data_IF_323444129508
#
_entry.id   IF_323444129508
#
_cell.length_a   1.000
_cell.length_b   1.000
_cell.length_c   1.000
_cell.angle_alpha   90.00
_cell.angle_beta   90.00
_cell.angle_gamma   90.00
#
_symmetry.space_group_name_H-M   'P 1'
#
loop_
_entity.id
_entity.type
_entity.pdbx_description
1 polymer ?
#
# COMPACT_ATOMS: atom_id res chain seq x y z
N UNK A 1 -19.19 7.67 7.06
CA UNK A 1 -19.25 7.44 8.80
C UNK A 1 -17.81 7.45 8.70
N UNK A 2 -16.97 8.02 9.23
CA UNK A 2 -15.66 7.54 9.36
C UNK A 2 -15.47 6.89 10.97
N UNK A 3 -15.43 5.59 10.59
CA UNK A 3 -15.14 5.01 12.32
C UNK A 3 -13.87 5.34 12.64
N UNK A 4 -13.62 5.49 14.43
CA UNK A 4 -12.22 5.78 14.87
C UNK A 4 -11.08 4.18 14.53
N UNK A 5 -11.73 3.64 14.34
CA UNK A 5 -10.75 2.47 13.91
C UNK A 5 -10.04 2.70 12.71
N UNK A 6 -10.72 3.10 11.45
CA UNK A 6 -9.61 3.21 10.59
C UNK A 6 -9.19 4.65 10.38
N UNK A 7 -9.44 5.84 10.90
CA UNK A 7 -8.40 6.11 11.36
C UNK A 7 -6.85 6.38 11.80
N UNK A 8 -6.90 5.22 13.13
CA UNK A 8 -5.89 4.60 13.79
C UNK A 8 -5.32 4.07 12.76
N UNK A 9 -5.68 3.38 11.27
CA UNK A 9 -4.71 3.24 10.74
C UNK A 9 -4.68 3.50 9.61
N UNK A 10 -4.43 5.05 9.37
CA UNK A 10 -4.41 6.49 8.63
C UNK A 10 -5.48 7.07 7.33
N UNK A 11 -6.61 6.26 7.96
CA UNK A 11 -7.69 6.86 7.31
C UNK A 11 -7.63 8.66 7.66
N UNK A 12 -8.24 8.94 6.36
CA UNK A 12 -8.04 10.66 6.17
C UNK A 12 -8.75 11.65 5.35
N UNK A 13 -8.87 12.35 4.94
CA UNK A 13 -10.18 13.29 3.97
C UNK A 13 -9.61 13.07 2.92
N UNK A 14 -8.42 13.01 2.56
CA UNK A 14 -8.09 12.56 1.13
C UNK A 14 -8.97 11.27 0.44
N UNK A 15 -9.06 10.05 1.35
CA UNK A 15 -9.92 9.14 0.98
C UNK A 15 -11.04 8.76 1.27
N UNK A 16 -11.49 10.30 2.35
CA UNK A 16 -13.48 10.27 2.05
C UNK A 16 -13.77 11.32 1.25
N UNK A 17 -12.94 12.27 0.41
CA UNK A 17 -13.13 13.24 -0.72
C UNK A 17 -13.58 12.11 -2.19
N UNK A 18 -12.77 10.88 -1.91
CA UNK A 18 -12.55 10.10 -3.28
C UNK A 18 -14.22 9.55 -2.95
N UNK A 19 -14.43 8.86 -1.70
CA UNK A 19 -15.81 8.10 -1.05
C UNK A 19 -16.97 8.61 -2.23
N UNK A 20 -17.13 10.33 -2.32
CA UNK A 20 -18.39 11.15 -2.40
C UNK A 20 -18.52 11.01 -3.68
N UNK A 21 -18.04 10.33 -5.03
CA UNK A 21 -18.14 9.87 -5.83
C UNK A 21 -18.92 8.54 -6.38
N UNK A 22 -18.72 7.29 -5.16
CA UNK A 22 -18.81 6.35 -4.85
C UNK A 22 -20.63 6.00 -4.84
N UNK A 23 -20.80 5.45 -5.76
CA UNK A 23 -22.98 5.08 -5.76
C UNK A 23 -22.64 3.51 -5.53
N UNK A 24 -22.29 3.55 -4.28
CA UNK A 24 -22.23 1.71 -3.85
C UNK A 24 -22.62 1.47 -2.24
N UNK A 25 -23.95 0.86 -2.61
CA UNK A 25 -24.68 0.47 -1.09
C UNK A 25 -24.26 -0.63 -0.62
N UNK A 26 -23.46 -0.43 0.76
CA UNK A 26 -22.91 -1.47 1.27
C UNK A 26 -21.47 -1.95 1.01
N UNK A 27 -20.84 -0.97 0.85
CA UNK A 27 -19.54 -1.25 0.88
C UNK A 27 -18.98 -1.00 2.35
N UNK A 28 -17.68 -2.09 2.56
CA UNK A 28 -17.19 -1.95 3.69
C UNK A 28 -15.42 -1.42 3.23
N UNK A 29 -14.75 -0.78 3.94
CA UNK A 29 -13.33 -0.28 3.17
C UNK A 29 -12.20 -0.97 4.34
N UNK A 30 -11.10 -1.26 3.59
CA UNK A 30 -10.24 -2.21 4.00
C UNK A 30 -9.19 -1.64 3.32
N UNK A 31 -7.56 -1.21 4.51
CA UNK A 31 -6.06 -0.88 3.91
C UNK A 31 -5.16 -2.33 3.84
N UNK A 32 -4.42 -2.47 2.51
CA UNK A 32 -3.79 -3.80 2.28
C UNK A 32 -2.79 -3.48 3.96
N UNK A 33 -2.28 -4.39 4.43
CA UNK A 33 -1.45 -4.46 5.15
C UNK A 33 -0.74 -5.38 5.01
N UNK A 34 -0.40 -6.65 4.50
CA UNK A 34 0.69 -7.28 3.71
C UNK A 34 0.03 -8.26 2.26
N UNK A 35 1.01 -8.83 1.66
CA UNK A 35 0.78 -9.08 0.06
C UNK A 35 1.33 -10.44 0.30
N UNK A 36 0.91 -11.49 0.56
CA UNK A 36 1.49 -13.00 0.35
C UNK A 36 1.47 -13.96 -0.52
N UNK A 37 1.78 -12.85 -2.04
CA UNK A 37 1.57 -13.95 -3.34
C UNK A 37 0.10 -14.67 -3.86
N UNK A 38 -0.21 -15.63 -2.88
CA UNK A 38 -1.50 -15.90 -2.96
C UNK A 38 -3.01 -15.17 -2.14
N UNK A 39 -2.62 -14.56 -0.84
CA UNK A 39 -3.42 -14.39 -0.08
C UNK A 39 -2.67 -12.61 0.12
N UNK A 40 -4.28 -11.63 0.40
CA UNK A 40 -3.48 -10.51 1.21
C UNK A 40 -3.75 -10.34 2.57
N UNK A 41 -3.50 -9.63 3.11
CA UNK A 41 -3.76 -9.12 4.99
C UNK A 41 -4.42 -7.92 4.31
N UNK A 42 -5.81 -7.64 4.94
CA UNK A 42 -6.46 -6.36 5.03
C UNK A 42 -7.06 -5.98 6.51
N UNK A 43 -6.57 -4.78 6.55
CA UNK A 43 -7.35 -4.55 7.69
C UNK A 43 -8.59 -3.42 7.67
N UNK A 44 -9.85 -3.94 8.24
CA UNK A 44 -10.94 -3.38 7.77
C UNK A 44 -11.86 -2.47 8.84
N UNK A 45 -13.15 -2.27 9.59
CA UNK A 45 -13.46 -1.88 10.63
C UNK A 45 -13.32 -2.40 11.45
N UNK A 46 -13.70 -3.73 11.34
CA UNK A 46 -13.90 -5.41 12.56
C UNK A 46 -12.29 -6.04 12.89
N UNK A 47 -11.58 -4.91 12.47
CA UNK A 47 -10.24 -5.53 12.16
C UNK A 47 -9.47 -6.23 10.91
N UNK A 48 -8.38 -7.25 11.54
CA UNK A 48 -7.35 -8.07 10.78
C UNK A 48 -7.97 -8.98 9.90
N UNK A 49 -8.20 -9.39 8.40
CA UNK A 49 -8.48 -10.81 7.85
C UNK A 49 -7.97 -10.62 6.79
N UNK A 50 -8.02 -11.66 5.92
CA UNK A 50 -7.37 -12.06 4.56
C UNK A 50 -7.92 -12.51 3.38
N UNK A 51 -7.87 -11.89 2.56
CA UNK A 51 -9.00 -12.28 1.51
C UNK A 51 -7.79 -12.59 0.47
N UNK A 52 -8.53 -13.37 -0.77
CA UNK A 52 -7.72 -14.30 -1.60
C UNK A 52 -6.82 -12.84 -2.78
N UNK A 53 -6.00 -12.90 -3.22
CA UNK A 53 -5.31 -11.69 -3.85
C UNK A 53 -6.09 -11.42 -5.05
N UNK A 54 -6.99 -12.34 -5.92
CA UNK A 54 -7.98 -12.40 -7.03
C UNK A 54 -9.12 -11.57 -6.74
N UNK A 55 -9.42 -11.49 -5.47
CA UNK A 55 -10.53 -10.59 -4.68
C UNK A 55 -10.03 -8.64 -4.63
N UNK A 56 -8.95 -8.88 -4.04
CA UNK A 56 -8.20 -7.34 -3.85
C UNK A 56 -7.79 -7.17 -4.79
N UNK A 57 -7.46 -7.71 -5.72
CA UNK A 57 -6.71 -6.95 -6.98
C UNK A 57 -7.77 -7.19 -8.20
N UNK A 58 -9.26 -7.52 -8.11
CA UNK A 58 -10.40 -7.34 -8.82
C UNK A 58 -10.48 -5.77 -9.68
N UNK A 59 -9.88 -4.75 -9.09
CA UNK A 59 -9.86 -3.47 -9.41
C UNK A 59 -8.47 -2.69 -9.77
N UNK A 60 -7.95 -3.65 -9.71
CA UNK A 60 -6.19 -3.66 -10.39
C UNK A 60 -4.95 -4.21 -9.45
N UNK A 61 -4.31 -3.87 -9.95
CA UNK A 61 -2.95 -4.46 -9.08
C UNK A 61 -2.82 -3.89 -7.41
N UNK A 62 -2.59 -4.59 -6.61
CA UNK A 62 -2.26 -3.74 -4.90
C UNK A 62 -1.18 -4.02 -4.70
N UNK A 63 -0.82 -2.69 -3.79
CA UNK A 63 0.62 -2.62 -3.23
C UNK A 63 -0.11 -2.57 -1.52
N UNK A 64 1.26 -2.80 -0.85
CA UNK A 64 1.14 -2.58 1.06
C UNK A 64 0.45 -1.42 1.43
N UNK A 65 -0.44 -0.86 1.66
CA UNK A 65 -1.06 0.67 2.43
C UNK A 65 -1.94 1.14 1.17
N UNK A 66 -2.63 0.45 0.36
CA UNK A 66 -3.39 0.64 -0.22
C UNK A 66 -4.52 0.60 0.22
N UNK A 67 -5.65 1.32 -0.01
CA UNK A 67 -6.62 1.48 0.15
C UNK A 67 -7.84 0.91 -1.08
N UNK A 68 -8.84 -0.06 -0.24
CA UNK A 68 -10.06 -1.03 -1.13
C UNK A 68 -11.09 -0.69 -0.39
N UNK A 69 -12.00 -0.33 -1.25
CA UNK A 69 -13.46 -0.60 -1.51
C UNK A 69 -14.45 -1.48 -1.98
N UNK A 70 -14.43 -2.55 -0.88
CA UNK A 70 -14.66 -3.45 -1.07
C UNK A 70 -16.39 -4.21 -1.13
N UNK A 71 -17.06 -4.52 -2.06
CA UNK A 71 -18.93 -5.09 -2.18
C UNK A 71 -19.04 -5.51 -0.73
N UNK A 72 -20.35 -6.33 -0.61
CA UNK A 72 -20.60 -7.04 0.14
C UNK A 72 -20.14 -8.68 0.21
N UNK A 73 -19.14 -9.17 -0.95
CA UNK A 73 -18.60 -10.24 -0.94
C UNK A 73 -17.25 -10.54 -0.58
N UNK A 74 -17.34 -9.23 0.11
CA UNK A 74 -15.53 -8.78 0.16
C UNK A 74 -14.43 -8.52 -1.12
N UNK A 75 -15.23 -8.74 -2.58
CA UNK A 75 -14.18 -8.04 -3.29
C UNK A 75 -14.03 -6.72 -3.64
N UNK A 76 -12.89 -6.43 -4.00
CA UNK A 76 -12.63 -4.87 -4.53
C UNK A 76 -13.03 -4.40 -5.64
N UNK A 77 -14.38 -3.68 -5.39
CA UNK A 77 -14.95 -2.64 -6.33
C UNK A 77 -14.11 -1.19 -7.15
N UNK A 78 -13.44 -0.89 -5.84
CA UNK A 78 -12.26 0.16 -6.03
C UNK A 78 -10.89 0.25 -5.10
N UNK A 79 -10.08 0.46 -5.79
CA UNK A 79 -8.37 0.77 -4.93
C UNK A 79 -8.41 2.45 -5.08
N UNK A 80 -8.23 3.12 -4.04
CA UNK A 80 -8.32 4.47 -3.82
C UNK A 80 -7.02 5.15 -4.51
N UNK A 81 -7.03 6.66 -4.71
CA UNK A 81 -5.88 6.90 -5.32
C UNK A 81 -4.70 6.89 -4.20
N UNK A 82 -3.72 6.92 -4.35
CA UNK A 82 -2.30 6.86 -3.78
C UNK A 82 -1.49 8.36 -3.20
N UNK A 83 -1.45 8.57 -2.43
CA UNK A 83 -1.29 9.56 -1.85
C UNK A 83 0.47 9.59 -1.78
N UNK A 84 0.67 8.69 -1.81
CA UNK A 84 2.46 8.46 -1.44
C UNK A 84 2.74 6.80 -2.37
N UNK A 85 4.03 6.67 -3.26
CA UNK A 85 4.09 5.41 -3.71
C UNK A 85 5.82 5.48 -3.69
N UNK A 86 6.03 4.24 -3.35
CA UNK A 86 7.30 3.41 -3.50
C UNK A 86 7.41 2.57 -3.84
N UNK A 87 8.51 2.80 -5.54
CA UNK A 87 8.39 1.79 -5.95
C UNK A 87 9.82 1.59 -6.38
N UNK A 88 10.46 0.10 -6.94
CA UNK A 88 11.75 0.36 -7.43
C UNK A 88 11.29 -0.27 -9.18
N UNK A 89 12.30 0.21 -9.72
CA UNK A 89 12.86 -0.29 -10.95
C UNK A 89 12.75 -2.17 -11.10
N UNK A 90 12.21 -2.71 -12.42
CA UNK A 90 12.28 -3.89 -11.96
C UNK A 90 13.72 -4.04 -13.44
N UNK A 91 14.33 -4.71 -13.76
CA UNK A 91 15.60 -4.79 -14.20
C UNK A 91 15.30 -5.29 -15.34
N UNK A 92 15.51 -4.56 -16.77
CA UNK A 92 15.12 -4.48 -18.07
C UNK A 92 14.77 -3.64 -19.36
N UNK A 93 14.35 -3.36 -20.11
CA UNK A 93 14.29 -2.09 -20.33
C UNK A 93 12.48 -1.88 -20.88
N UNK A 94 11.91 -2.95 -20.59
CA UNK A 94 10.65 -2.82 -20.98
C UNK A 94 10.15 -3.11 -19.19
N UNK A 95 10.87 -2.63 -18.08
CA UNK A 95 10.78 -3.13 -16.34
C UNK A 95 9.56 -1.98 -16.04
N UNK A 96 8.46 -2.68 -16.01
CA UNK A 96 7.44 -1.81 -15.41
C UNK A 96 7.75 -1.68 -13.88
N UNK A 97 7.34 -0.36 -13.58
CA UNK A 97 7.93 -0.27 -11.85
C UNK A 97 6.95 -1.44 -10.83
N UNK A 98 7.51 -1.48 -10.40
CA UNK A 98 7.09 -2.93 -8.80
C UNK A 98 6.94 -2.19 -8.30
N UNK A 99 5.54 -1.20 -7.69
CA UNK A 99 5.35 -0.59 -6.49
C UNK A 99 5.60 -1.58 -5.00
N UNK A 100 6.14 -1.42 -4.09
CA UNK A 100 6.49 -1.71 -3.04
C UNK A 100 5.42 -1.41 -2.21
N UNK A 101 5.15 0.14 -1.73
CA UNK A 101 4.50 0.30 -0.59
C UNK A 101 4.27 1.97 -0.91
N UNK A 102 2.64 2.29 -0.43
CA UNK A 102 1.69 2.84 -0.67
C UNK A 102 1.44 3.72 0.73
N UNK A 103 0.77 5.12 0.74
CA UNK A 103 0.36 5.56 1.66
C UNK A 103 1.05 5.51 2.97
N UNK A 104 2.53 5.51 3.10
CA UNK A 104 3.48 5.09 4.12
C UNK A 104 4.73 6.73 4.03
N UNK A 105 4.54 7.43 4.95
CA UNK A 105 5.53 8.51 5.22
C UNK A 105 7.02 7.57 6.14
N UNK A 106 6.43 6.85 6.65
CA UNK A 106 7.62 6.72 7.76
C UNK A 106 8.32 5.15 7.75
N UNK A 107 9.90 5.16 7.74
CA UNK A 107 10.34 3.36 6.70
C UNK A 107 11.34 3.37 8.17
N UNK A 108 10.96 2.39 8.90
CA UNK A 108 11.65 1.61 9.71
C UNK A 108 13.13 0.74 9.04
N UNK A 109 14.03 1.09 9.51
CA UNK A 109 14.76 0.44 9.23
C UNK A 109 16.11 -0.31 10.19
N UNK A 110 15.94 -1.70 10.18
CA UNK A 110 16.10 -2.69 11.24
C UNK A 110 17.43 -3.62 11.32
N UNK A 111 18.13 -3.46 11.63
CA UNK A 111 19.39 -4.24 11.52
C UNK A 111 19.88 -4.99 12.86
N UNK A 112 20.24 -6.21 12.65
CA UNK A 112 21.03 -6.98 13.65
C UNK A 112 22.55 -6.68 13.61
N UNK A 113 23.24 -5.63 14.81
CA UNK A 113 24.95 -5.44 15.09
C UNK A 113 25.26 -6.89 15.60
N UNK A 114 25.03 -7.77 14.32
CA UNK A 114 25.77 -8.96 14.42
C UNK A 114 27.30 -9.25 13.42
N UNK A 115 28.20 -10.43 13.31
CA UNK A 115 29.30 -10.28 12.14
C UNK A 115 28.38 -9.96 10.84
N UNK A 116 27.25 -10.34 10.54
CA UNK A 116 26.96 -10.32 9.41
C UNK A 116 26.21 -8.64 9.07
N UNK A 117 26.63 -7.82 9.77
CA UNK A 117 26.18 -6.34 9.65
C UNK A 117 26.58 -5.92 7.89
N UNK A 118 26.14 -5.22 7.03
CA UNK A 118 26.38 -5.02 6.10
C UNK A 118 25.93 -3.49 5.77
N UNK A 119 26.84 -2.45 5.85
CA UNK A 119 26.47 -1.18 5.23
C UNK A 119 26.23 -0.81 3.99
N UNK A 120 26.67 -1.82 2.84
CA UNK A 120 26.13 -1.40 1.68
C UNK A 120 24.96 -2.04 1.92
N UNK A 121 23.93 -2.47 1.97
CA UNK A 121 22.89 -3.08 3.04
C UNK A 121 21.71 -1.86 3.20
N UNK A 122 22.18 -1.12 4.05
CA UNK A 122 21.67 -0.18 5.04
C UNK A 122 21.63 1.21 4.23
N UNK A 123 23.06 1.21 3.36
CA UNK A 123 22.78 2.65 1.90
C UNK A 123 22.26 2.54 1.19
N UNK A 124 21.70 0.79 1.13
CA UNK A 124 20.86 0.60 -0.78
C UNK A 124 19.36 1.27 0.17
N UNK A 125 18.70 0.49 1.80
CA UNK A 125 17.65 1.23 2.09
C UNK A 125 17.66 2.38 2.60
N UNK A 126 18.99 3.45 3.16
CA UNK A 126 18.39 4.53 3.15
C UNK A 126 18.72 5.67 1.95
N UNK A 127 18.96 5.09 0.22
CA UNK A 127 19.06 5.67 -0.65
C UNK A 127 17.45 5.47 -1.17
N UNK A 128 16.60 4.40 -0.89
CA UNK A 128 15.35 3.79 -1.43
C UNK A 128 14.35 4.72 -0.14
N UNK A 129 14.69 4.81 0.57
CA UNK A 129 13.85 5.84 1.95
C UNK A 129 13.67 7.05 1.53
N UNK A 130 15.25 7.91 0.62
CA UNK A 130 15.43 9.26 1.12
C UNK A 130 14.81 9.50 -0.87
N UNK A 131 14.12 8.52 -1.22
CA UNK A 131 13.49 8.45 -2.83
C UNK A 131 11.99 9.53 -2.79
N UNK A 132 11.93 10.81 -1.97
CA UNK A 132 10.87 11.46 -2.16
C UNK A 132 10.72 12.03 -3.37
N UNK A 133 9.67 11.31 -4.45
CA UNK A 133 9.34 12.10 -5.85
C UNK A 133 8.69 13.24 -5.40
N UNK A 134 9.30 14.80 -5.01
CA UNK A 134 8.50 15.75 -5.89
C UNK A 134 9.78 16.10 -6.84
N UNK A 135 9.01 16.62 -8.15
CA UNK A 135 10.05 16.81 -9.34
C UNK A 135 10.82 15.95 -10.59
N UNK A 136 10.53 15.48 -10.76
CA UNK A 136 11.20 15.08 -12.36
C UNK A 136 12.33 14.98 -12.34
N UNK A 137 12.75 14.09 -12.96
CA UNK A 137 13.84 13.28 -14.01
C UNK A 137 14.62 12.16 -13.11
N UNK A 138 14.59 11.25 -12.72
CA UNK A 138 15.13 10.19 -13.49
C UNK A 138 16.56 10.02 -11.87
N UNK A 139 17.14 8.57 -12.33
CA UNK A 139 17.77 7.88 -11.12
C UNK A 139 17.11 7.51 -9.91
N UNK A 140 17.82 6.53 -9.32
CA UNK A 140 19.25 5.48 -9.15
C UNK A 140 18.80 4.41 -10.20
#
# INVERSE_FOLDING_TARGET
MTTPALRAIGWNQFFEDQLASLEVAGFSLARVSAHHGSQVELYGEAGEYRAPVRSAEAAGKVAVGDWLVLNADGRAVRRLERKTELARKAAGEEAKPQILVTNVDTVFIVSSCNEDFNLARLERYLAMARCRRGLRRWWC
#
